data_IF_212887337763
#
_entry.id   IF_212887337763
#
_cell.length_a   1.000
_cell.length_b   1.000
_cell.length_c   1.000
_cell.angle_alpha   90.00
_cell.angle_beta   90.00
_cell.angle_gamma   90.00
#
_symmetry.space_group_name_H-M   'P 1'
#
loop_
_entity.id
_entity.type
_entity.pdbx_description
1 polymer ?
#
# COMPACT_ATOMS: atom_id res chain seq x y z
N UNK A 1 2.39 -0.04 -17.31
CA UNK A 1 2.96 0.24 -16.17
C UNK A 1 3.99 1.85 -16.56
N UNK A 2 3.70 2.03 -15.14
CA UNK A 2 4.37 3.90 -15.00
C UNK A 2 5.30 3.55 -14.02
N UNK A 3 7.10 3.75 -14.60
CA UNK A 3 7.88 3.53 -14.32
C UNK A 3 8.18 4.99 -12.93
N UNK A 4 7.78 4.91 -12.23
CA UNK A 4 7.36 5.45 -11.27
C UNK A 4 8.86 5.38 -10.60
N UNK A 5 9.80 4.85 -10.51
CA UNK A 5 10.41 4.20 -9.31
C UNK A 5 11.85 4.86 -9.04
N UNK A 6 12.44 5.23 -10.28
CA UNK A 6 14.05 5.06 -10.37
C UNK A 6 14.86 6.55 -9.79
N UNK A 7 14.01 7.64 -10.35
CA UNK A 7 14.76 8.98 -10.28
C UNK A 7 14.08 9.79 -8.82
N UNK A 8 13.74 9.45 -7.98
CA UNK A 8 13.58 9.18 -6.47
C UNK A 8 14.43 9.07 -5.73
N UNK A 9 15.37 8.39 -6.03
CA UNK A 9 16.51 7.71 -4.66
C UNK A 9 17.87 8.65 -5.12
N UNK A 10 17.53 9.41 -6.03
CA UNK A 10 18.86 10.38 -6.04
C UNK A 10 18.57 11.61 -5.24
N UNK A 11 19.47 12.33 -4.93
CA UNK A 11 19.90 13.64 -4.28
C UNK A 11 18.58 14.17 -3.55
N UNK A 12 17.63 14.33 -4.08
CA UNK A 12 16.34 15.11 -3.59
C UNK A 12 15.82 14.31 -2.52
N UNK A 13 15.76 13.47 -1.92
CA UNK A 13 15.22 12.70 -0.67
C UNK A 13 15.98 12.90 0.22
N UNK A 14 17.38 13.41 -0.06
CA UNK A 14 18.05 13.56 1.44
C UNK A 14 17.64 15.51 1.89
N UNK A 15 17.01 16.13 1.03
CA UNK A 15 15.98 17.28 1.71
C UNK A 15 15.24 17.16 2.14
N UNK A 16 14.14 16.17 2.33
CA UNK A 16 12.87 15.96 2.68
C UNK A 16 12.66 14.99 3.92
N UNK A 17 12.28 15.28 4.91
CA UNK A 17 11.88 14.94 6.20
C UNK A 17 10.66 14.24 6.30
N UNK A 18 9.79 13.92 5.24
CA UNK A 18 8.67 13.55 4.96
C UNK A 18 8.83 12.33 3.67
N UNK A 19 8.01 11.22 3.99
CA UNK A 19 8.14 10.35 2.62
C UNK A 19 6.91 9.58 2.46
N UNK A 20 6.06 9.78 1.41
CA UNK A 20 4.46 8.69 1.57
C UNK A 20 4.25 8.51 0.14
N UNK A 21 4.01 7.10 0.66
CA UNK A 21 3.73 5.95 0.26
C UNK A 21 2.47 5.60 -0.01
N UNK A 22 1.95 5.49 -1.37
CA UNK A 22 0.31 5.90 -2.32
C UNK A 22 0.44 4.80 -3.73
N UNK A 23 1.25 4.08 -3.77
CA UNK A 23 1.34 3.47 -4.90
C UNK A 23 0.76 1.97 -4.72
N UNK A 24 0.55 1.47 -6.00
CA UNK A 24 0.06 -0.06 -5.85
C UNK A 24 1.26 -0.63 -6.35
N UNK A 25 2.08 -1.87 -5.23
CA UNK A 25 3.19 -2.81 -5.37
C UNK A 25 3.04 -4.14 -5.72
N UNK A 26 3.37 -4.91 -6.47
CA UNK A 26 3.57 -6.02 -6.84
C UNK A 26 4.48 -6.83 -6.32
N UNK A 27 4.14 -8.25 -5.36
CA UNK A 27 5.50 -8.49 -4.41
C UNK A 27 6.94 -8.94 -5.83
N UNK A 28 6.59 -9.18 -6.91
CA UNK A 28 7.55 -9.48 -8.16
C UNK A 28 8.16 -8.48 -8.49
N UNK A 29 7.28 -6.52 -7.82
CA UNK A 29 8.22 -5.60 -8.30
C UNK A 29 8.89 -5.50 -7.57
N UNK A 30 10.26 -4.10 -7.62
CA UNK A 30 11.35 -4.08 -6.89
C UNK A 30 10.76 -2.75 -5.47
N UNK A 31 11.45 -3.35 -4.35
CA UNK A 31 11.03 -1.96 -3.60
C UNK A 31 11.49 -1.31 -3.61
N UNK A 32 10.56 0.14 -3.10
CA UNK A 32 11.03 1.57 -3.92
C UNK A 32 12.54 2.37 -3.26
N UNK A 33 13.01 0.96 -2.14
CA UNK A 33 14.46 1.42 -1.93
C UNK A 33 14.58 0.43 -0.35
N UNK A 34 16.00 0.48 -0.50
CA UNK A 34 16.55 -0.39 0.19
C UNK A 34 16.75 -0.32 2.21
N UNK A 35 16.88 -0.76 3.02
CA UNK A 35 17.12 -0.55 4.26
C UNK A 35 18.32 0.13 4.35
N UNK A 36 19.46 -0.34 4.02
CA UNK A 36 20.74 0.34 3.33
C UNK A 36 20.75 2.25 2.76
N UNK A 37 19.46 1.74 1.91
CA UNK A 37 19.50 3.63 1.79
C UNK A 37 18.61 4.11 2.69
N UNK A 38 17.65 3.41 3.41
CA UNK A 38 16.97 4.62 4.61
C UNK A 38 18.26 5.00 5.28
N UNK A 39 19.21 3.96 5.90
CA UNK A 39 20.38 4.94 6.66
C UNK A 39 21.11 5.54 5.95
N UNK A 40 20.86 6.08 5.17
CA UNK A 40 21.37 7.38 4.16
C UNK A 40 20.38 8.81 3.86
N UNK A 41 19.76 8.38 4.82
CA UNK A 41 18.62 9.41 4.58
C UNK A 41 17.98 10.08 5.75
N UNK A 42 19.59 10.99 6.24
CA UNK A 42 19.99 11.27 7.20
C UNK A 42 18.33 12.93 7.45
N UNK A 43 17.80 13.24 6.88
CA UNK A 43 16.71 13.63 6.94
C UNK A 43 15.56 13.41 7.35
N UNK A 44 15.22 12.15 6.71
CA UNK A 44 14.35 11.20 7.03
C UNK A 44 13.73 11.21 8.53
N UNK A 45 12.05 11.81 8.88
CA UNK A 45 11.81 11.41 9.98
C UNK A 45 10.37 11.19 9.74
N UNK A 46 9.84 10.64 9.02
CA UNK A 46 8.32 10.33 8.91
C UNK A 46 7.88 9.49 7.65
N UNK A 47 7.76 8.48 7.64
CA UNK A 47 6.90 7.55 6.57
C UNK A 47 6.01 7.41 6.75
N UNK A 48 4.66 8.02 5.95
CA UNK A 48 3.16 7.29 5.47
C UNK A 48 3.66 6.72 4.40
N UNK A 49 3.02 5.09 5.23
CA UNK A 49 2.81 3.98 4.16
C UNK A 49 1.16 3.85 3.66
N UNK A 50 0.54 4.16 2.93
CA UNK A 50 -0.33 3.97 2.82
C UNK A 50 -0.66 2.54 2.24
N UNK A 51 0.23 2.15 1.55
CA UNK A 51 0.21 0.43 1.34
C UNK A 51 0.23 0.26 2.42
N UNK A 52 0.98 -0.09 3.09
CA UNK A 52 0.72 -0.67 4.43
C UNK A 52 0.64 -2.23 4.74
N UNK A 53 1.16 -2.67 3.51
CA UNK A 53 1.84 -4.55 3.41
C UNK A 53 3.54 -4.31 4.03
N UNK A 54 3.04 -5.24 5.36
CA UNK A 54 4.16 -5.66 6.30
C UNK A 54 5.21 -6.52 5.07
N UNK A 55 6.43 -5.60 4.97
CA UNK A 55 7.65 -6.60 4.43
C UNK A 55 7.17 -5.90 2.68
N UNK A 56 6.58 -5.13 2.44
CA UNK A 56 6.09 -4.98 1.49
C UNK A 56 7.12 -4.08 0.49
N UNK A 57 6.20 -3.07 -0.20
CA UNK A 57 7.38 -2.33 -1.17
C UNK A 57 8.64 -1.31 -0.54
N UNK A 58 8.06 -0.95 0.98
CA UNK A 58 8.43 0.00 1.95
C UNK A 58 9.38 -1.02 3.50
N UNK A 59 10.10 -1.18 3.05
CA UNK A 59 11.18 -2.24 4.38
C UNK A 59 11.23 -1.58 5.74
N UNK A 60 10.53 -0.62 5.98
CA UNK A 60 10.43 -0.15 6.91
C UNK A 60 8.88 -0.68 7.95
N UNK A 61 7.93 -1.32 7.35
CA UNK A 61 6.32 -0.94 7.60
C UNK A 61 6.95 -2.63 8.09
N UNK A 62 6.83 -2.77 9.17
CA UNK A 62 7.04 -4.07 9.86
C UNK A 62 6.03 -4.69 10.40
N UNK A 63 5.26 -4.30 10.69
CA UNK A 63 3.45 -3.70 11.20
C UNK A 63 2.67 -3.10 10.81
N UNK A 64 1.39 -2.98 10.59
CA UNK A 64 0.56 -2.41 10.44
C UNK A 64 0.17 -1.54 11.70
N UNK A 65 -0.98 -0.35 11.77
CA UNK A 65 -1.10 0.22 12.58
C UNK A 65 -2.46 0.80 12.42
N UNK A 66 -3.13 1.13 13.63
CA UNK A 66 -4.77 1.45 13.74
C UNK A 66 -4.63 2.99 13.77
N UNK A 67 -6.04 3.32 13.49
CA UNK A 67 -6.61 4.57 13.95
C UNK A 67 -6.02 4.96 14.95
N UNK A 68 -6.00 4.02 15.87
CA UNK A 68 -5.74 4.52 17.47
C UNK A 68 -4.52 4.77 17.76
N UNK A 69 -3.71 4.12 17.68
CA UNK A 69 -2.01 4.12 17.54
C UNK A 69 -1.81 4.35 16.08
N UNK A 70 -1.63 5.71 15.15
CA UNK A 70 -1.46 5.63 13.76
C UNK A 70 -0.38 5.50 13.37
N UNK A 71 0.77 5.05 14.24
CA UNK A 71 2.47 4.91 14.20
C UNK A 71 2.91 4.59 15.21
N UNK A 72 4.51 4.23 14.76
CA UNK A 72 5.18 3.60 15.54
C UNK A 72 6.44 4.38 15.54
N UNK A 73 7.85 4.08 16.12
CA UNK A 73 8.68 4.09 16.31
C UNK A 73 9.71 3.29 15.71
N UNK A 74 10.84 3.52 14.23
CA UNK A 74 11.40 2.38 13.81
C UNK A 74 12.94 3.20 14.56
N UNK A 75 14.20 2.62 15.08
CA UNK A 75 15.73 2.61 14.87
C UNK A 75 16.11 2.17 13.71
N UNK A 76 16.77 3.17 12.72
CA UNK A 76 16.79 3.03 11.62
C UNK A 76 18.16 2.02 11.10
N UNK A 77 19.46 1.97 12.07
CA UNK A 77 20.34 1.12 13.00
C UNK A 77 19.81 -0.23 12.69
N UNK A 78 18.94 -0.77 13.64
CA UNK A 78 18.77 -1.87 13.51
C UNK A 78 17.54 -2.41 13.41
N UNK A 79 16.39 -1.81 12.76
CA UNK A 79 15.12 -2.17 12.14
C UNK A 79 14.25 -2.53 13.20
N UNK A 80 14.18 -2.46 14.85
CA UNK A 80 13.29 -2.43 15.68
C UNK A 80 12.66 -1.99 16.10
N UNK A 81 11.43 -1.78 16.41
CA UNK A 81 10.53 -1.05 16.87
C UNK A 81 11.89 -0.37 18.59
N UNK A 82 11.15 0.61 18.54
CA UNK A 82 11.74 1.64 19.75
C UNK A 82 10.74 2.80 19.93
N UNK A 83 11.01 3.63 20.88
CA UNK A 83 10.67 4.44 21.37
C UNK A 83 10.72 6.16 20.84
N UNK A 84 9.96 6.58 20.94
CA UNK A 84 9.66 8.31 20.71
C UNK A 84 11.13 8.80 20.62
N UNK A 85 11.56 9.03 20.00
CA UNK A 85 12.95 10.11 20.22
C UNK A 85 13.12 10.54 18.49
N UNK A 86 13.66 12.01 18.44
CA UNK A 86 13.86 13.09 17.48
C UNK A 86 15.16 11.97 16.26
N UNK A 87 15.84 10.67 17.12
CA UNK A 87 16.52 10.04 15.91
C UNK A 87 16.09 9.11 15.20
N UNK A 88 14.61 8.86 15.85
CA UNK A 88 13.99 7.44 15.31
C UNK A 88 13.08 7.73 13.99
N UNK A 89 12.85 7.15 13.20
CA UNK A 89 11.97 6.95 11.86
C UNK A 89 10.52 6.75 12.65
N UNK A 90 9.65 7.50 12.26
CA UNK A 90 8.11 7.17 12.57
C UNK A 90 7.33 6.86 11.71
N UNK A 91 6.67 6.09 11.60
CA UNK A 91 5.90 4.92 10.69
C UNK A 91 4.71 4.78 10.61
N UNK A 92 3.89 5.25 9.65
CA UNK A 92 2.58 5.37 9.51
C UNK A 92 1.51 4.32 8.83
N UNK A 93 1.75 3.07 9.46
CA UNK A 93 0.70 2.21 8.40
C UNK A 93 -0.51 1.54 8.74
N UNK A 94 -1.62 2.82 8.76
CA UNK A 94 -3.10 2.58 9.16
C UNK A 94 -3.50 1.78 7.99
N UNK A 95 -4.23 0.94 8.32
CA UNK A 95 -4.65 -0.62 6.99
C UNK A 95 -6.01 -0.25 6.58
N UNK A 96 -7.05 0.99 7.53
CA UNK A 96 -8.11 1.33 7.60
C UNK A 96 -8.40 2.81 7.50
N UNK A 97 -7.76 3.74 6.72
CA UNK A 97 -7.22 4.89 6.81
C UNK A 97 -8.36 5.41 5.94
N UNK A 98 -9.49 4.88 4.98
CA UNK A 98 -10.90 5.73 4.81
C UNK A 98 -11.32 5.78 5.84
N UNK A 99 -11.93 4.60 7.18
CA UNK A 99 -12.60 4.87 7.83
C UNK A 99 -11.99 6.16 8.55
N UNK A 100 -11.29 7.48 8.46
CA UNK A 100 -11.24 8.75 9.23
C UNK A 100 -11.91 9.38 8.75
N UNK A 101 -12.45 8.83 7.23
CA UNK A 101 -12.88 9.97 6.83
C UNK A 101 -14.41 9.34 6.39
N UNK A 102 -15.68 8.81 7.00
CA UNK A 102 -15.96 7.60 6.87
C UNK A 102 -17.23 7.53 5.72
N UNK A 103 -17.86 9.07 6.11
CA UNK A 103 -18.76 9.59 5.26
C UNK A 103 -18.09 9.79 3.98
N UNK A 104 -17.65 10.31 3.78
CA UNK A 104 -16.75 10.46 2.46
C UNK A 104 -16.27 9.95 1.33
N UNK A 105 -15.39 8.82 2.14
CA UNK A 105 -15.37 7.48 1.69
C UNK A 105 -16.18 7.21 1.65
N UNK A 106 -17.50 6.74 2.14
CA UNK A 106 -18.50 5.62 1.58
C UNK A 106 -18.99 6.47 0.38
N UNK A 107 -19.52 7.92 0.40
CA UNK A 107 -19.90 8.36 -0.61
C UNK A 107 -19.15 8.12 -2.15
N UNK A 108 -18.23 8.35 -1.71
CA UNK A 108 -17.11 8.27 -3.20
C UNK A 108 -17.30 6.91 -4.12
N UNK A 109 -17.02 6.04 -2.80
CA UNK A 109 -17.02 4.13 -3.01
C UNK A 109 -18.15 4.35 -3.98
N UNK A 110 -19.28 4.41 -3.39
CA UNK A 110 -20.96 4.31 -3.74
C UNK A 110 -21.33 5.20 -4.89
N UNK A 111 -20.82 6.35 -5.38
CA UNK A 111 -20.34 6.81 -6.85
C UNK A 111 -19.89 6.50 -7.40
N UNK A 112 -18.60 6.05 -7.29
CA UNK A 112 -17.90 4.89 -8.01
C UNK A 112 -18.38 3.69 -8.85
N UNK A 113 -19.12 2.93 -7.74
CA UNK A 113 -20.27 1.51 -8.10
C UNK A 113 -20.99 2.47 -9.04
N UNK A 114 -22.35 3.32 -8.39
CA UNK A 114 -22.98 3.38 -9.27
C UNK A 114 -22.45 4.00 -10.91
N UNK A 115 -21.89 4.21 -10.92
CA UNK A 115 -21.31 5.32 -12.44
C UNK A 115 -20.49 4.24 -13.01
N UNK A 116 -19.72 3.79 -12.75
CA UNK A 116 -18.50 3.04 -13.45
C UNK A 116 -18.74 1.29 -13.46
N UNK A 117 -19.55 1.11 -12.57
CA UNK A 117 -19.99 -0.83 -12.48
C UNK A 117 -20.99 -1.00 -12.78
N UNK A 118 -22.56 -0.53 -11.53
CA UNK A 118 -23.85 -1.37 -12.17
C UNK A 118 -24.11 -0.69 -13.72
N UNK A 119 -23.58 0.04 -14.76
CA UNK A 119 -24.40 -0.02 -15.65
C UNK A 119 -23.95 -1.29 -16.08
N UNK A 120 -22.74 -2.00 -16.17
CA UNK A 120 -22.46 -2.90 -16.85
C UNK A 120 -22.39 -4.00 -16.05
N UNK A 121 -23.40 -4.32 -14.94
CA UNK A 121 -23.63 -5.34 -14.51
C UNK A 121 -25.16 -5.25 -14.67
N UNK A 122 -26.04 -4.37 -15.37
CA UNK A 122 -27.60 -4.38 -15.44
C UNK A 122 -27.19 -4.27 -17.07
N UNK A 123 -26.64 -4.43 -17.87
CA UNK A 123 -26.43 -3.84 -19.16
C UNK A 123 -25.85 -4.76 -20.06
N UNK A 124 -24.72 -4.23 -20.71
CA UNK A 124 -23.89 -4.68 -22.08
C UNK A 124 -22.46 -4.31 -21.23
N UNK A 125 -21.89 -5.84 -20.81
CA UNK A 125 -20.68 -5.77 -20.01
C UNK A 125 -19.66 -5.08 -21.91
N UNK A 126 -18.46 -4.46 -21.47
CA UNK A 126 -17.80 -3.98 -22.28
C UNK A 126 -16.50 -4.58 -21.81
N UNK A 127 -16.24 -5.92 -20.72
CA UNK A 127 -15.49 -6.62 -20.47
C UNK A 127 -14.66 -6.45 -19.48
N UNK A 128 -14.99 -5.30 -18.28
CA UNK A 128 -14.76 -4.91 -17.27
C UNK A 128 -15.60 -5.93 -16.21
N UNK A 129 -16.54 -6.21 -16.44
CA UNK A 129 -17.29 -7.34 -15.26
C UNK A 129 -16.42 -8.77 -15.36
N UNK A 130 -16.94 -9.14 -16.44
CA UNK A 130 -15.69 -10.58 -16.95
C UNK A 130 -14.22 -10.09 -16.49
N UNK A 131 -13.60 -9.48 -16.77
CA UNK A 131 -12.32 -9.14 -16.32
C UNK A 131 -12.18 -9.17 -15.06
N UNK A 132 -12.98 -8.39 -14.53
CA UNK A 132 -12.76 -8.81 -12.34
C UNK A 132 -13.36 -10.00 -11.91
N UNK A 133 -14.18 -10.98 -12.80
CA UNK A 133 -14.68 -11.85 -12.23
C UNK A 133 -13.59 -13.13 -11.74
N UNK A 134 -14.12 -13.41 -10.80
CA UNK A 134 -12.69 -14.61 -10.10
C UNK A 134 -12.87 -15.88 -10.61
N UNK A 135 -14.16 -16.41 -10.08
CA UNK A 135 -15.08 -17.38 -10.21
C UNK A 135 -16.07 -17.25 -11.11
N UNK A 136 -16.41 -18.78 -12.16
CA UNK A 136 -17.64 -19.02 -13.28
C UNK A 136 -17.60 -20.50 -12.73
N UNK A 137 -18.88 -20.63 -12.11
CA UNK A 137 -19.66 -21.96 -12.03
C UNK A 137 -19.02 -22.50 -11.06
N UNK A 138 -18.11 -22.44 -10.36
CA UNK A 138 -17.15 -22.66 -8.99
C UNK A 138 -16.30 -23.46 -9.65
N UNK A 139 -15.31 -22.33 -10.65
CA UNK A 139 -13.95 -22.51 -11.11
C UNK A 139 -13.24 -21.47 -10.95
N UNK A 140 -12.28 -21.47 -10.58
CA UNK A 140 -11.54 -20.11 -11.12
C UNK A 140 -11.28 -19.55 -12.62
N UNK A 141 -11.61 -18.24 -12.65
CA UNK A 141 -11.19 -17.91 -14.35
C UNK A 141 -9.35 -17.60 -14.05
N UNK A 142 -9.07 -18.33 -15.36
CA UNK A 142 -7.20 -18.80 -15.33
C UNK A 142 -6.55 -17.70 -14.80
N UNK A 143 -7.21 -16.62 -14.91
CA UNK A 143 -5.92 -15.44 -14.36
C UNK A 143 -5.96 -15.58 -12.95
N UNK A 144 -7.04 -16.07 -12.26
CA UNK A 144 -7.13 -16.02 -10.80
C UNK A 144 -5.98 -17.70 -10.46
N UNK A 145 -5.90 -18.36 -10.87
CA UNK A 145 -5.38 -19.54 -10.72
C UNK A 145 -4.46 -20.21 -9.49
N UNK A 146 -3.65 -18.65 -9.45
CA UNK A 146 -2.61 -18.66 -8.34
C UNK A 146 -3.67 -18.56 -6.86
N UNK A 147 -5.02 -18.54 -6.83
CA UNK A 147 -5.63 -18.19 -5.77
C UNK A 147 -5.90 -19.41 -5.30
N UNK A 148 -5.57 -20.86 -5.92
CA UNK A 148 -6.15 -21.94 -5.89
C UNK A 148 -5.06 -22.52 -4.59
N UNK A 149 -3.89 -22.33 -4.29
CA UNK A 149 -2.88 -22.53 -3.01
C UNK A 149 -3.69 -22.40 -1.91
N UNK A 150 -4.42 -20.81 -1.52
CA UNK A 150 -5.09 -20.73 -0.74
C UNK A 150 -6.33 -21.50 -0.32
N UNK A 151 -6.72 -22.09 -1.31
CA UNK A 151 -7.85 -23.07 -0.91
C UNK A 151 -7.36 -24.62 -0.28
N UNK A 152 -6.62 -25.18 -0.94
CA UNK A 152 -5.41 -26.25 -0.64
C UNK A 152 -4.71 -26.25 0.85
N UNK A 153 -4.50 -25.02 1.21
CA UNK A 153 -3.65 -25.16 2.60
C UNK A 153 -4.52 -25.25 3.76
#
# INVERSE_FOLDING_TARGET
AYALGVRLVGSEMCIRDSYISAHYWDPSSPKIFTKEQIKQFSKLKIIGDVTCDVDGSIPTTIKSTTIEEPNFYLNTETFLETNKSKNNLAIMAVDNLPSELPKDSSTEFGNGIVNEVMPFILGKDDGRILNSTITDKGSFLEKYNYLEDFINS
#
